data_IF_103313458940
#
_entry.id   IF_103313458940
#
_cell.length_a   1.000
_cell.length_b   1.000
_cell.length_c   1.000
_cell.angle_alpha   90.00
_cell.angle_beta   90.00
_cell.angle_gamma   90.00
#
_symmetry.space_group_name_H-M   'P 1'
#
loop_
_entity.id
_entity.type
_entity.pdbx_description
1 polymer ?
#
# COMPACT_ATOMS: atom_id res chain seq x y z
N UNK A 1 -34.51 5.79 -5.00
CA UNK A 1 -33.27 5.18 -4.34
C UNK A 1 -33.12 3.60 -5.57
N UNK A 2 -34.39 3.56 -5.99
CA UNK A 2 -34.41 2.75 -7.25
C UNK A 2 -33.32 3.13 -8.21
N UNK A 3 -32.88 4.44 -8.85
CA UNK A 3 -31.81 4.74 -9.73
C UNK A 3 -30.23 4.79 -8.61
N UNK A 4 -30.31 3.98 -7.46
CA UNK A 4 -28.93 3.82 -6.74
C UNK A 4 -28.85 2.05 -7.34
N UNK A 5 -29.37 1.43 -6.80
CA UNK A 5 -29.23 -0.06 -7.31
C UNK A 5 -29.20 -0.57 -8.75
N UNK A 6 -30.18 0.62 -9.74
CA UNK A 6 -29.87 0.58 -11.00
C UNK A 6 -28.46 0.96 -11.97
N UNK A 7 -28.14 1.93 -11.09
CA UNK A 7 -26.68 2.37 -11.00
C UNK A 7 -25.19 1.28 -10.45
N UNK A 8 -25.72 0.63 -9.51
CA UNK A 8 -24.76 -0.41 -8.83
C UNK A 8 -24.78 -1.72 -9.48
N UNK A 9 -26.29 -2.17 -10.21
CA UNK A 9 -26.58 -3.32 -10.99
C UNK A 9 -25.50 -3.00 -12.66
N UNK A 10 -25.52 -1.74 -13.36
CA UNK A 10 -24.65 -1.04 -14.69
C UNK A 10 -23.46 -1.25 -14.12
N UNK A 11 -22.76 -1.31 -12.26
CA UNK A 11 -21.31 -1.49 -13.14
C UNK A 11 -20.73 -2.88 -13.32
N UNK A 12 -21.87 -3.86 -13.33
CA UNK A 12 -21.43 -5.42 -13.37
C UNK A 12 -19.85 -6.26 -12.45
N UNK A 13 -20.50 -5.55 -11.16
CA UNK A 13 -19.94 -6.13 -9.96
C UNK A 13 -20.67 -7.23 -9.19
N UNK A 14 -20.54 -8.30 -9.13
CA UNK A 14 -21.06 -9.41 -8.66
C UNK A 14 -20.71 -9.62 -7.38
N UNK A 15 -19.38 -9.07 -6.84
CA UNK A 15 -19.32 -9.14 -5.44
C UNK A 15 -19.25 -7.99 -4.73
N UNK A 16 -19.80 -7.68 -3.62
CA UNK A 16 -20.02 -6.21 -3.14
C UNK A 16 -19.15 -6.22 -1.52
N UNK A 17 -18.35 -5.54 -1.05
CA UNK A 17 -17.58 -5.10 -0.07
C UNK A 17 -18.45 -4.14 1.02
N UNK A 18 -18.71 -4.25 2.31
CA UNK A 18 -19.47 -3.08 2.99
C UNK A 18 -18.75 -3.28 4.31
N UNK A 19 -18.92 -2.25 5.14
CA UNK A 19 -17.59 -1.96 6.66
C UNK A 19 -18.73 -2.52 7.74
N UNK A 20 -17.98 -3.12 8.62
CA UNK A 20 -18.96 -3.70 9.65
C UNK A 20 -19.85 -2.77 10.57
N UNK A 21 -20.47 -1.11 10.38
CA UNK A 21 -21.16 -0.73 10.99
C UNK A 21 -22.28 -0.44 9.58
N UNK A 22 -22.40 -0.89 8.11
CA UNK A 22 -23.54 -0.81 7.82
C UNK A 22 -23.93 -2.08 7.78
N UNK A 23 -23.05 -2.79 8.11
CA UNK A 23 -23.55 -4.51 8.32
C UNK A 23 -24.49 -4.94 9.39
N UNK A 24 -23.92 -4.25 10.32
CA UNK A 24 -24.64 -4.32 11.61
C UNK A 24 -26.29 -3.32 11.00
N UNK A 25 -26.85 -2.86 10.17
CA UNK A 25 -27.92 -1.67 10.66
C UNK A 25 -28.39 -2.70 9.08
N UNK A 26 -27.74 -3.73 8.24
CA UNK A 26 -28.67 -3.77 7.27
C UNK A 26 -28.41 -5.20 6.89
N UNK A 27 -27.30 -6.37 7.75
CA UNK A 27 -27.45 -7.89 7.36
C UNK A 27 -27.32 -8.25 8.62
N UNK A 28 -26.06 -8.09 9.56
CA UNK A 28 -26.73 -8.69 10.90
C UNK A 28 -28.06 -8.83 11.82
N UNK A 29 -27.51 -9.73 12.45
CA UNK A 29 -28.59 -10.23 13.37
C UNK A 29 -28.63 -9.35 14.43
N UNK A 30 -29.78 -9.67 15.61
CA UNK A 30 -29.69 -8.52 17.04
C UNK A 30 -28.51 -9.60 17.73
N UNK A 31 -27.67 -8.65 18.32
CA UNK A 31 -26.85 -9.09 19.34
C UNK A 31 -25.34 -9.02 18.83
N UNK A 32 -24.73 -9.30 19.58
CA UNK A 32 -23.24 -9.58 19.56
C UNK A 32 -22.51 -10.89 20.01
N UNK A 33 -21.36 -11.41 18.95
CA UNK A 33 -20.91 -12.53 19.20
C UNK A 33 -20.43 -12.65 20.94
N UNK A 34 -20.34 -13.74 21.60
CA UNK A 34 -19.94 -14.13 22.77
C UNK A 34 -19.85 -15.27 22.63
N UNK A 35 -18.09 -15.95 23.81
CA UNK A 35 -17.91 -17.19 23.81
C UNK A 35 -17.20 -16.69 25.30
N UNK A 36 -17.32 -17.99 26.38
CA UNK A 36 -16.81 -18.44 27.33
C UNK A 36 -15.33 -17.90 27.22
N UNK A 37 -14.34 -18.29 26.35
CA UNK A 37 -13.40 -18.28 26.18
C UNK A 37 -13.07 -17.59 24.84
N UNK A 38 -11.30 -17.00 24.65
CA UNK A 38 -11.41 -15.98 23.60
C UNK A 38 -9.60 -16.10 23.47
N UNK A 39 -9.68 -17.17 22.21
CA UNK A 39 -8.68 -17.81 21.97
C UNK A 39 -8.32 -16.53 20.82
N UNK A 40 -7.05 -16.16 20.71
CA UNK A 40 -6.71 -15.33 19.11
C UNK A 40 -6.27 -16.45 18.01
N UNK A 41 -7.12 -15.99 16.98
CA UNK A 41 -6.31 -16.94 15.79
C UNK A 41 -4.94 -16.63 15.67
N UNK A 42 -4.20 -15.58 15.67
CA UNK A 42 -3.19 -15.35 15.72
C UNK A 42 -2.53 -15.73 14.26
N UNK A 43 -2.85 -16.25 13.49
CA UNK A 43 -1.94 -16.30 12.32
C UNK A 43 -2.80 -16.07 10.93
N UNK A 44 -2.56 -15.92 9.44
CA UNK A 44 -3.48 -15.64 8.29
C UNK A 44 -4.15 -17.45 8.31
N UNK A 45 -5.13 -16.87 7.57
CA UNK A 45 -6.23 -17.81 6.82
C UNK A 45 -7.32 -17.38 6.52
N UNK A 46 -7.93 -18.76 5.52
CA UNK A 46 -9.13 -18.71 4.89
C UNK A 46 -9.92 -19.64 5.64
N UNK A 47 -11.01 -19.57 5.26
CA UNK A 47 -12.50 -21.08 4.95
C UNK A 47 -12.95 -20.75 3.97
N UNK A 48 -13.22 -21.48 3.05
CA UNK A 48 -13.82 -21.24 1.79
C UNK A 48 -15.33 -22.36 2.10
N UNK A 49 -16.24 -21.40 1.62
CA UNK A 49 -17.45 -22.58 2.38
C UNK A 49 -18.31 -22.65 0.74
N UNK A 50 -18.21 -21.48 0.26
CA UNK A 50 -19.53 -21.54 -1.23
C UNK A 50 -18.38 -21.30 -2.11
N UNK A 51 -18.56 -21.39 -3.46
CA UNK A 51 -18.45 -21.00 -5.03
C UNK A 51 -19.66 -19.88 -5.33
N UNK A 52 -19.14 -19.31 -5.99
CA UNK A 52 -19.96 -18.51 -6.70
C UNK A 52 -19.44 -17.64 -7.49
N UNK A 53 -20.44 -16.73 -7.86
CA UNK A 53 -20.04 -16.25 -9.02
C UNK A 53 -19.73 -14.09 -8.49
N UNK A 54 -20.25 -14.26 -6.97
CA UNK A 54 -19.86 -13.07 -5.94
C UNK A 54 -20.33 -13.34 -5.26
N UNK A 55 -19.86 -12.38 -3.64
CA UNK A 55 -19.94 -12.41 -2.85
C UNK A 55 -20.59 -10.93 -2.08
N UNK A 56 -21.00 -11.51 -0.76
CA UNK A 56 -21.26 -10.35 0.18
C UNK A 56 -20.15 -9.81 1.39
N UNK A 57 -19.62 -8.93 1.30
CA UNK A 57 -18.59 -9.37 2.03
C UNK A 57 -18.18 -8.40 2.68
N UNK A 58 -18.34 -8.59 4.23
CA UNK A 58 -17.89 -7.81 5.59
C UNK A 58 -16.74 -7.68 5.79
N UNK A 59 -16.52 -6.66 6.13
CA UNK A 59 -14.76 -5.83 6.57
C UNK A 59 -15.25 -5.86 8.48
N UNK A 60 -15.40 -6.90 9.57
CA UNK A 60 -15.38 -6.95 10.67
C UNK A 60 -14.46 -7.47 11.28
N UNK A 61 -13.28 -6.50 11.56
CA UNK A 61 -11.81 -6.70 12.01
C UNK A 61 -12.01 -7.50 13.24
N UNK A 62 -12.59 -7.36 14.14
CA UNK A 62 -12.48 -8.09 15.66
C UNK A 62 -13.33 -9.54 15.65
N UNK A 63 -14.20 -9.51 14.49
CA UNK A 63 -15.39 -10.73 14.63
C UNK A 63 -16.69 -10.53 16.28
N UNK A 64 -17.21 -9.57 15.82
CA UNK A 64 -18.07 -9.87 16.96
C UNK A 64 -19.92 -9.47 16.24
N UNK A 65 -19.89 -9.62 15.47
CA UNK A 65 -21.24 -9.58 14.65
C UNK A 65 -21.92 -11.19 14.58
N UNK A 66 -23.43 -11.12 14.64
CA UNK A 66 -24.15 -12.22 14.53
C UNK A 66 -24.53 -11.91 12.99
N UNK A 67 -24.96 -13.21 12.49
CA UNK A 67 -25.18 -13.21 11.10
C UNK A 67 -26.52 -13.81 10.61
N UNK A 68 -27.77 -13.16 9.53
CA UNK A 68 -28.09 -13.67 9.40
C UNK A 68 -28.14 -14.05 7.98
N UNK A 69 -28.07 -15.12 7.16
CA UNK A 69 -27.10 -15.51 5.69
C UNK A 69 -28.39 -15.27 4.67
N UNK A 70 -27.59 -13.97 3.92
CA UNK A 70 -28.55 -13.81 2.84
C UNK A 70 -29.00 -15.13 1.92
N UNK A 71 -29.97 -14.79 1.05
CA UNK A 71 -30.48 -16.00 0.10
C UNK A 71 -29.53 -15.64 -1.34
N UNK A 72 -29.55 -14.14 -1.49
CA UNK A 72 -29.04 -13.94 -2.87
C UNK A 72 -27.27 -13.87 -3.17
N UNK A 73 -26.53 -13.88 -1.92
CA UNK A 73 -24.93 -14.00 -2.29
C UNK A 73 -24.42 -14.70 -1.08
N UNK A 74 -23.63 -15.72 -1.05
CA UNK A 74 -22.98 -16.15 0.36
C UNK A 74 -21.77 -14.65 1.05
N UNK A 75 -22.45 -15.09 2.24
CA UNK A 75 -21.25 -14.07 3.40
C UNK A 75 -20.00 -14.63 2.77
N UNK A 76 -19.49 -13.78 3.23
CA UNK A 76 -17.68 -13.61 3.59
C UNK A 76 -17.07 -12.62 4.56
N UNK A 77 -16.44 -13.18 5.14
CA UNK A 77 -16.18 -12.32 6.60
C UNK A 77 -14.86 -12.08 6.70
N UNK A 78 -13.96 -10.53 6.66
CA UNK A 78 -12.65 -10.18 6.41
C UNK A 78 -12.26 -9.70 7.87
N UNK A 79 -11.44 -10.36 8.42
CA UNK A 79 -11.11 -10.29 9.73
C UNK A 79 -9.56 -10.25 9.73
N UNK A 80 -8.88 -9.56 11.38
CA UNK A 80 -8.03 -9.75 11.31
C UNK A 80 -7.38 -11.11 12.07
N UNK A 81 -6.05 -11.32 12.18
CA UNK A 81 -5.80 -12.43 13.09
C UNK A 81 -6.11 -12.00 14.58
N UNK A 82 -6.53 -10.85 15.04
CA UNK A 82 -7.14 -11.13 16.54
C UNK A 82 -8.08 -11.71 16.84
N UNK A 83 -8.97 -12.21 15.71
CA UNK A 83 -10.32 -12.81 15.64
C UNK A 83 -10.47 -13.73 16.13
N UNK A 84 -10.96 -14.19 17.17
CA UNK A 84 -11.41 -16.00 18.14
C UNK A 84 -11.29 -16.91 17.57
N UNK A 85 -10.94 -18.37 17.78
CA UNK A 85 -11.12 -18.92 17.08
C UNK A 85 -12.41 -19.92 17.59
N UNK A 86 -12.80 -19.31 18.19
CA UNK A 86 -14.54 -19.33 18.59
C UNK A 86 -15.73 -19.10 17.71
N UNK A 87 -15.19 -17.52 17.31
CA UNK A 87 -15.60 -16.80 15.99
C UNK A 87 -15.77 -17.27 14.73
N UNK A 88 -14.49 -17.89 14.29
CA UNK A 88 -14.36 -18.42 13.25
C UNK A 88 -14.98 -20.16 13.69
N UNK A 89 -14.91 -20.46 14.13
CA UNK A 89 -15.85 -21.68 14.45
C UNK A 89 -17.49 -21.16 14.23
N UNK A 90 -17.77 -20.45 14.73
CA UNK A 90 -19.35 -20.03 14.35
C UNK A 90 -19.54 -19.58 12.88
N UNK A 91 -18.22 -19.33 12.33
CA UNK A 91 -18.55 -18.51 11.03
C UNK A 91 -18.48 -20.06 10.54
N UNK A 92 -17.92 -21.36 10.95
CA UNK A 92 -17.75 -22.31 10.18
C UNK A 92 -19.07 -23.37 10.18
N UNK A 93 -19.84 -23.47 11.42
CA UNK A 93 -20.88 -23.75 11.20
C UNK A 93 -22.46 -23.05 10.95
N UNK A 94 -22.19 -22.00 10.99
CA UNK A 94 -22.98 -20.96 9.75
C UNK A 94 -22.68 -21.02 8.36
N UNK A 95 -21.64 -22.11 7.29
CA UNK A 95 -21.55 -21.96 6.17
C UNK A 95 -20.92 -20.91 5.69
N UNK A 96 -20.62 -19.83 6.60
CA UNK A 96 -20.06 -18.66 5.89
C UNK A 96 -18.34 -18.57 6.14
N UNK A 97 -17.91 -18.12 4.63
CA UNK A 97 -16.77 -17.61 4.26
C UNK A 97 -15.83 -16.72 5.56
N UNK A 98 -14.77 -16.97 5.13
CA UNK A 98 -13.91 -15.73 6.02
C UNK A 98 -12.60 -15.89 5.24
N UNK A 99 -11.54 -15.10 5.83
CA UNK A 99 -10.37 -14.63 5.72
C UNK A 99 -10.05 -13.96 6.42
N UNK A 100 -8.87 -13.84 7.12
CA UNK A 100 -8.23 -13.80 8.79
C UNK A 100 -6.88 -13.14 8.08
N UNK A 101 -6.18 -11.84 8.34
CA UNK A 101 -5.36 -10.99 7.32
C UNK A 101 -5.10 -10.35 7.58
N UNK A 102 -3.79 -10.05 8.36
CA UNK A 102 -3.13 -8.37 8.99
C UNK A 102 -2.78 -8.55 10.94
N UNK A 103 -2.14 -8.21 11.51
CA UNK A 103 -2.10 -8.22 12.77
C UNK A 103 -3.07 -8.20 13.30
N UNK A 104 -3.42 -6.63 13.38
CA UNK A 104 -4.09 -6.06 14.48
C UNK A 104 -5.22 -5.42 13.64
N UNK A 105 -5.14 -5.06 11.89
CA UNK A 105 -6.32 -4.96 11.31
C UNK A 105 -6.24 -5.75 10.12
N UNK A 106 -7.36 -5.37 9.56
CA UNK A 106 -7.18 -6.23 7.95
C UNK A 106 -6.53 -5.64 7.27
N UNK A 107 -5.90 -6.70 6.64
CA UNK A 107 -4.95 -6.40 5.50
C UNK A 107 -5.54 -6.45 4.35
N UNK A 108 -5.83 -4.89 3.67
CA UNK A 108 -7.00 -5.26 3.03
C UNK A 108 -6.49 -5.67 1.11
N UNK A 109 -5.17 -5.26 1.08
CA UNK A 109 -4.24 -5.85 -0.46
C UNK A 109 -3.82 -7.53 0.02
N UNK A 110 -3.79 -7.73 0.98
CA UNK A 110 -3.76 -9.44 1.08
C UNK A 110 -4.90 -10.01 1.19
N UNK A 111 -6.15 -9.52 1.53
CA UNK A 111 -7.31 -9.66 1.55
C UNK A 111 -8.23 -9.57 -0.34
N UNK A 112 -7.46 -8.62 -0.85
CA UNK A 112 -7.66 -8.88 -1.62
C UNK A 112 -7.04 -10.36 -2.39
N UNK A 113 -5.69 -10.15 -2.50
CA UNK A 113 -4.97 -11.13 -2.80
C UNK A 113 -5.72 -12.69 -3.05
N UNK A 114 -6.06 -13.09 -1.76
CA UNK A 114 -6.54 -14.14 -1.71
C UNK A 114 -8.18 -14.08 -2.31
N UNK A 115 -9.15 -13.05 -2.00
CA UNK A 115 -10.18 -12.99 -2.51
C UNK A 115 -9.91 -13.62 -4.28
N UNK A 116 -9.39 -12.83 -4.66
CA UNK A 116 -8.90 -13.43 -6.41
C UNK A 116 -8.39 -14.75 -6.33
N UNK A 117 -6.99 -14.84 -5.75
CA UNK A 117 -6.69 -16.52 -5.97
C UNK A 117 -7.11 -17.62 -5.58
N UNK A 118 -8.02 -17.69 -4.27
CA UNK A 118 -9.20 -18.70 -4.10
C UNK A 118 -10.64 -18.58 -3.99
N UNK A 119 -11.02 -17.25 -4.68
CA UNK A 119 -12.12 -17.26 -4.51
C UNK A 119 -13.06 -16.51 -5.58
N UNK A 120 -11.68 -16.65 -6.62
CA UNK A 120 -12.19 -16.48 -7.90
C UNK A 120 -12.74 -14.42 -8.29
N UNK A 121 -12.35 -13.86 -7.14
CA UNK A 121 -13.40 -11.98 -7.58
C UNK A 121 -12.20 -11.71 -7.97
N UNK A 122 -12.89 -11.44 -9.39
CA UNK A 122 -12.20 -10.26 -10.60
C UNK A 122 -12.68 -8.76 -10.14
N UNK A 123 -13.17 -8.49 -9.98
CA UNK A 123 -14.48 -7.11 -9.83
C UNK A 123 -15.37 -7.35 -8.41
N UNK A 124 -15.03 -6.38 -7.62
CA UNK A 124 -16.32 -5.98 -6.46
C UNK A 124 -16.41 -4.32 -6.74
N UNK A 125 -17.29 -4.01 -6.21
CA UNK A 125 -17.60 -2.53 -5.44
C UNK A 125 -17.65 -2.30 -3.85
N UNK A 126 -17.40 -1.36 -3.49
CA UNK A 126 -16.81 -1.06 -2.29
C UNK A 126 -18.31 -0.26 -2.00
N UNK A 127 -19.38 -0.91 -1.15
CA UNK A 127 -20.62 0.01 -1.13
C UNK A 127 -20.89 0.94 -0.22
N UNK A 128 -19.55 0.82 0.91
CA UNK A 128 -20.10 1.55 2.07
C UNK A 128 -19.70 1.65 3.25
N UNK A 129 -19.62 2.25 3.79
CA UNK A 129 -19.53 3.50 5.16
C UNK A 129 -18.09 4.49 4.57
N UNK A 130 -18.04 5.54 5.61
CA UNK A 130 -17.13 6.28 4.53
C UNK A 130 -15.33 5.84 5.02
N UNK A 131 -15.20 5.16 6.35
CA UNK A 131 -13.74 4.30 6.63
C UNK A 131 -13.74 3.15 5.74
N UNK A 132 -14.66 1.73 5.68
CA UNK A 132 -13.74 1.19 4.71
C UNK A 132 -13.88 1.59 3.11
N UNK A 133 -14.10 2.77 2.75
CA UNK A 133 -13.94 3.04 1.45
C UNK A 133 -12.52 4.00 1.06
N UNK A 134 -12.20 4.75 2.76
CA UNK A 134 -11.34 5.11 2.92
C UNK A 134 -10.26 4.36 3.24
N UNK A 135 -10.55 3.05 3.25
CA UNK A 135 -9.02 2.15 3.80
C UNK A 135 -9.24 1.81 2.45
N UNK A 136 -10.05 1.10 1.49
CA UNK A 136 -9.25 0.84 0.45
C UNK A 136 -8.63 2.27 -0.36
N UNK A 137 -9.09 3.60 -0.32
CA UNK A 137 -8.27 4.88 -1.00
C UNK A 137 -6.59 4.57 -0.33
N UNK A 138 -6.77 4.61 0.77
CA UNK A 138 -5.62 4.12 1.60
C UNK A 138 -5.00 3.24 0.86
N UNK A 139 -5.13 2.02 0.54
CA UNK A 139 -4.14 1.13 0.09
C UNK A 139 -4.22 0.86 -1.08
N UNK A 140 -4.75 2.08 -1.63
CA UNK A 140 -4.05 2.25 -3.37
C UNK A 140 -5.15 1.64 -4.18
N UNK A 141 -6.13 0.50 -3.26
CA UNK A 141 -6.96 -0.05 -4.25
C UNK A 141 -8.26 0.06 -4.59
N UNK A 142 -8.20 0.71 -5.28
CA UNK A 142 -9.81 2.03 -6.18
C UNK A 142 -9.22 2.10 -7.30
N UNK A 143 -9.68 1.58 -8.39
CA UNK A 143 -9.96 1.82 -9.82
C UNK A 143 -10.62 3.14 -9.90
N UNK A 144 -11.51 2.54 -9.83
CA UNK A 144 -13.03 4.22 -9.87
C UNK A 144 -13.56 4.25 -8.58
N UNK A 145 -14.34 5.44 -8.79
CA UNK A 145 -15.31 5.92 -7.53
C UNK A 145 -16.44 6.62 -8.52
N UNK A 146 -17.56 5.65 -8.08
CA UNK A 146 -19.04 6.01 -8.69
C UNK A 146 -19.80 6.90 -7.75
N UNK A 147 -20.28 7.74 -8.17
CA UNK A 147 -21.17 8.49 -7.17
C UNK A 147 -22.67 9.09 -7.61
N UNK A 148 -23.64 8.38 -7.13
CA UNK A 148 -25.20 9.22 -7.31
C UNK A 148 -25.30 10.29 -6.41
N UNK A 149 -25.34 11.71 -6.86
CA UNK A 149 -25.81 12.90 -6.47
C UNK A 149 -27.65 12.65 -6.25
N UNK A 150 -28.08 12.66 -5.04
CA UNK A 150 -29.70 13.06 -5.11
C UNK A 150 -30.00 14.34 -5.10
N UNK A 151 -31.10 14.90 -5.55
CA UNK A 151 -31.46 15.99 -5.80
C UNK A 151 -32.42 16.57 -4.69
N UNK A 152 -31.50 16.47 -3.59
CA UNK A 152 -31.72 17.05 -1.97
C UNK A 152 -30.79 17.28 -0.94
N UNK A 153 -31.10 18.34 -0.52
CA UNK A 153 -30.12 18.38 0.37
C UNK A 153 -30.65 18.28 2.49
N UNK A 154 -30.18 17.23 2.64
CA UNK A 154 -30.29 17.14 4.15
C UNK A 154 -30.04 18.14 5.20
N UNK A 155 -29.55 18.86 5.63
CA UNK A 155 -28.76 20.13 6.43
C UNK A 155 -28.19 19.41 7.33
N UNK A 156 -28.64 18.40 7.66
CA UNK A 156 -27.98 17.22 9.30
C UNK A 156 -26.96 17.86 9.41
N UNK A 157 -26.66 18.25 11.18
CA UNK A 157 -25.06 17.19 11.34
C UNK A 157 -24.67 16.22 11.53
N UNK A 158 -23.29 16.03 11.85
CA UNK A 158 -22.74 14.64 11.95
C UNK A 158 -22.61 13.37 10.86
N UNK A 159 -23.12 13.82 9.47
CA UNK A 159 -23.12 12.98 8.87
C UNK A 159 -21.76 12.64 8.32
N UNK A 160 -21.97 10.98 7.97
CA UNK A 160 -20.68 10.34 7.35
C UNK A 160 -20.54 11.27 6.05
N UNK A 161 -19.24 11.15 5.59
CA UNK A 161 -18.57 11.24 4.60
C UNK A 161 -18.27 10.63 3.75
N UNK A 162 -18.14 10.53 2.18
CA UNK A 162 -18.11 9.19 1.09
C UNK A 162 -17.05 8.29 1.53
N UNK A 163 -15.75 9.62 1.99
CA UNK A 163 -14.37 9.01 3.01
C UNK A 163 -14.41 9.87 3.95
N UNK A 164 -14.01 8.73 4.64
CA UNK A 164 -13.64 9.30 6.33
C UNK A 164 -12.58 8.50 6.85
N UNK A 165 -11.92 9.61 7.68
CA UNK A 165 -11.13 8.79 9.03
C UNK A 165 -9.64 8.67 8.22
N UNK A 166 -9.54 9.59 7.36
CA UNK A 166 -7.61 9.21 6.65
C UNK A 166 -7.16 11.00 7.29
N UNK A 167 -5.77 10.66 7.52
CA UNK A 167 -5.01 11.56 7.86
C UNK A 167 -5.04 12.92 7.20
N UNK A 168 -5.47 13.84 8.06
CA UNK A 168 -5.29 15.56 6.98
C UNK A 168 -3.87 15.91 6.70
N UNK A 169 -2.89 15.35 6.68
CA UNK A 169 -1.68 15.16 5.90
C UNK A 169 -1.50 14.65 4.70
N UNK A 170 -2.82 13.63 4.67
CA UNK A 170 -2.37 12.62 3.31
C UNK A 170 -2.76 13.76 2.41
N UNK A 171 -1.97 13.93 0.82
CA UNK A 171 -2.42 14.25 -0.38
C UNK A 171 -3.92 13.83 -0.87
N UNK A 172 -4.39 15.13 -1.74
CA UNK A 172 -5.95 14.55 -2.18
C UNK A 172 -5.34 13.64 -3.78
N UNK A 173 -6.48 12.81 -3.48
CA UNK A 173 -6.12 11.71 -4.66
C UNK A 173 -7.03 12.15 -5.86
N UNK A 174 -6.29 12.21 -6.44
CA UNK A 174 -6.50 13.29 -7.83
C UNK A 174 -8.07 12.11 -8.94
N UNK A 175 -8.81 12.51 -9.78
CA UNK A 175 -9.65 12.05 -10.09
C UNK A 175 -10.07 12.07 -11.58
N UNK A 176 -10.12 11.22 -12.34
CA UNK A 176 -10.27 11.97 -13.83
C UNK A 176 -11.57 11.65 -13.89
N UNK A 177 -12.43 12.32 -14.61
CA UNK A 177 -14.05 12.20 -15.03
C UNK A 177 -14.31 11.41 -16.13
N UNK A 178 -14.77 10.28 -15.95
CA UNK A 178 -15.38 9.23 -17.53
C UNK A 178 -16.57 9.49 -17.96
N UNK A 179 -17.44 10.20 -17.29
CA UNK A 179 -18.47 10.20 -17.43
C UNK A 179 -19.70 10.66 -16.84
N UNK A 180 -20.37 11.56 -16.85
CA UNK A 180 -21.68 12.02 -16.26
C UNK A 180 -23.53 11.72 -16.81
N UNK A 181 -24.38 11.21 -15.87
CA UNK A 181 -25.54 10.74 -16.36
C UNK A 181 -26.23 11.84 -15.16
N UNK A 182 -27.37 12.53 -16.30
CA UNK A 182 -28.54 12.73 -15.30
C UNK A 182 -29.80 12.13 -15.39
N UNK A 183 -30.27 12.03 -14.47
CA UNK A 183 -31.72 11.19 -14.59
C UNK A 183 -33.02 11.91 -14.22
N UNK A 184 -34.39 11.12 -14.70
CA UNK A 184 -35.46 11.93 -14.78
C UNK A 184 -35.85 13.45 -13.40
N UNK A 185 -35.59 12.41 -12.29
CA UNK A 185 -35.45 12.83 -10.93
C UNK A 185 -34.67 13.89 -10.50
N UNK A 186 -33.99 14.26 -11.13
CA UNK A 186 -32.61 15.21 -11.02
C UNK A 186 -31.61 14.90 -10.27
N UNK A 187 -31.24 13.43 -10.14
CA UNK A 187 -30.17 13.28 -9.50
C UNK A 187 -29.04 12.98 -10.47
N UNK A 188 -27.87 13.39 -10.36
CA UNK A 188 -26.89 13.24 -11.01
C UNK A 188 -25.75 11.91 -10.78
N UNK A 189 -25.09 10.77 -11.91
CA UNK A 189 -23.79 9.60 -11.91
C UNK A 189 -23.10 10.40 -12.38
N UNK A 190 -22.17 10.56 -11.55
CA UNK A 190 -20.60 10.59 -11.79
C UNK A 190 -19.91 9.61 -11.57
N UNK A 191 -19.04 9.55 -12.40
CA UNK A 191 -17.71 8.47 -12.75
C UNK A 191 -16.64 8.67 -13.07
N UNK A 192 -15.58 8.49 -12.13
CA UNK A 192 -14.03 8.99 -12.32
C UNK A 192 -13.53 7.79 -11.97
N UNK A 193 -12.46 7.77 -12.78
CA UNK A 193 -11.27 6.41 -12.72
C UNK A 193 -10.33 7.71 -11.13
N UNK A 194 -9.83 6.62 -10.82
CA UNK A 194 -8.67 7.18 -9.93
C UNK A 194 -7.74 6.96 -10.76
N UNK A 195 -6.68 8.08 -10.17
CA UNK A 195 -5.44 8.54 -10.28
C UNK A 195 -5.07 8.07 -9.10
N UNK A 196 -4.32 6.75 -9.49
CA UNK A 196 -3.62 5.81 -8.33
C UNK A 196 -2.48 6.58 -7.80
N UNK A 197 -2.57 6.85 -6.50
CA UNK A 197 -1.21 7.67 -6.27
C UNK A 197 0.09 6.49 -6.47
N UNK A 198 0.72 7.14 -7.19
CA UNK A 198 1.93 5.86 -7.94
C UNK A 198 2.72 5.99 -7.01
N UNK A 199 2.09 4.37 -6.09
CA UNK A 199 2.95 3.84 -4.96
C UNK A 199 3.33 2.58 -5.46
N UNK A 200 2.72 2.29 -7.05
CA UNK A 200 3.79 1.70 -7.98
C UNK A 200 4.32 2.93 -8.67
N UNK A 201 5.13 3.89 -8.14
CA UNK A 201 5.92 4.59 -8.40
C UNK A 201 6.43 3.90 -9.82
N UNK A 202 5.51 4.90 -11.09
CA UNK A 202 6.02 4.18 -12.08
C UNK A 202 6.89 3.44 -12.18
N UNK A 203 7.30 1.99 -12.22
CA UNK A 203 8.19 1.13 -13.00
C UNK A 203 8.32 1.05 -13.76
N UNK A 204 9.19 2.53 -13.82
CA UNK A 204 9.99 3.05 -14.80
C UNK A 204 11.31 2.26 -14.62
N UNK A 205 11.54 1.43 -14.89
CA UNK A 205 12.91 0.24 -14.83
C UNK A 205 13.16 0.90 -16.33
N UNK A 206 14.29 1.82 -16.13
CA UNK A 206 15.31 1.88 -17.09
C UNK A 206 16.46 0.88 -17.61
N UNK A 207 15.91 -0.15 -17.97
CA UNK A 207 16.92 -1.29 -18.78
C UNK A 207 18.18 -0.25 -19.66
N UNK A 208 17.78 0.72 -20.67
CA UNK A 208 18.28 1.84 -21.60
C UNK A 208 19.19 3.15 -20.72
N UNK A 209 20.35 3.07 -20.65
CA UNK A 209 20.80 4.56 -20.38
C UNK A 209 20.38 5.55 -20.74
N UNK A 210 20.44 5.52 -22.27
CA UNK A 210 19.58 7.15 -22.27
C UNK A 210 18.13 7.38 -22.40
N UNK A 211 17.51 6.46 -21.93
CA UNK A 211 16.11 5.97 -21.64
C UNK A 211 16.14 7.32 -19.57
N UNK A 212 17.05 6.32 -19.06
CA UNK A 212 17.59 6.52 -17.91
C UNK A 212 17.70 8.34 -18.01
N UNK A 213 18.87 8.67 -18.55
CA UNK A 213 19.15 10.14 -18.48
C UNK A 213 18.23 11.11 -18.47
N UNK A 214 17.69 11.04 -19.68
CA UNK A 214 16.36 11.69 -19.54
C UNK A 214 15.62 11.86 -18.68
N UNK A 215 15.64 11.14 -17.43
CA UNK A 215 14.91 11.44 -16.12
C UNK A 215 15.65 11.77 -15.27
N UNK A 216 16.89 11.08 -15.30
CA UNK A 216 17.46 11.97 -14.31
C UNK A 216 18.07 13.23 -14.02
N UNK A 217 17.42 14.25 -13.67
CA UNK A 217 16.84 15.59 -14.06
C UNK A 217 18.54 15.91 -12.84
N UNK A 218 19.29 15.23 -12.23
CA UNK A 218 20.05 15.17 -11.61
C UNK A 218 21.39 15.09 -12.40
N UNK A 219 21.67 14.51 -13.76
CA UNK A 219 22.59 14.00 -14.08
C UNK A 219 23.37 13.00 -13.41
N UNK A 220 23.68 11.58 -14.33
CA UNK A 220 24.22 10.94 -13.98
C UNK A 220 25.82 10.67 -13.20
N UNK A 221 26.47 12.42 -13.72
CA UNK A 221 28.19 12.53 -13.31
C UNK A 221 28.95 11.86 -13.39
N UNK A 222 30.04 11.68 -12.99
CA UNK A 222 31.21 10.77 -13.61
C UNK A 222 31.28 9.53 -12.97
N UNK A 223 32.01 8.49 -13.49
CA UNK A 223 32.44 7.33 -12.96
C UNK A 223 32.91 7.45 -11.32
N UNK A 224 32.75 6.43 -10.23
CA UNK A 224 32.55 6.60 -8.76
C UNK A 224 34.04 6.20 -8.75
N UNK A 225 34.92 6.48 -9.14
CA UNK A 225 36.25 5.43 -8.89
C UNK A 225 37.11 5.70 -7.73
N UNK A 226 36.57 6.73 -7.05
CA UNK A 226 36.79 6.78 -5.73
C UNK A 226 36.77 5.86 -4.49
N UNK A 227 35.40 5.63 -4.74
CA UNK A 227 34.97 4.60 -3.88
C UNK A 227 34.57 2.98 -4.58
N UNK A 228 35.08 3.17 -5.50
CA UNK A 228 34.51 1.74 -5.92
C UNK A 228 35.15 0.25 -5.62
N UNK A 229 36.24 0.40 -4.94
CA UNK A 229 35.98 -0.68 -4.17
C UNK A 229 35.24 -1.05 -2.78
N UNK A 230 34.30 -0.45 -2.96
CA UNK A 230 33.31 -0.19 -2.00
C UNK A 230 31.61 -1.21 -2.73
N UNK A 231 32.09 -0.79 -4.09
CA UNK A 231 30.34 -1.14 -4.68
C UNK A 231 30.58 -2.37 -5.54
N UNK A 232 29.95 -3.00 -5.88
CA UNK A 232 29.80 -4.54 -6.83
C UNK A 232 28.94 -3.88 -8.06
N UNK A 233 29.63 -4.28 -9.30
CA UNK A 233 28.87 -3.02 -10.62
C UNK A 233 29.51 -1.66 -10.37
N UNK A 234 28.74 -0.93 -11.28
CA UNK A 234 29.31 0.13 -11.98
C UNK A 234 28.16 1.36 -11.04
N UNK A 235 28.76 2.38 -10.60
CA UNK A 235 28.32 3.98 -10.36
C UNK A 235 28.63 4.73 -10.54
N UNK A 236 27.93 5.88 -10.48
CA UNK A 236 28.80 7.41 -10.88
C UNK A 236 27.81 8.35 -9.91
N UNK A 237 28.69 9.30 -9.77
CA UNK A 237 28.69 10.71 -8.71
C UNK A 237 28.31 11.77 -9.08
N UNK A 238 27.75 12.72 -8.83
CA UNK A 238 27.57 13.92 -9.79
C UNK A 238 27.44 14.95 -8.27
N UNK A 239 28.65 15.24 -7.58
CA UNK A 239 28.14 16.52 -6.50
C UNK A 239 27.28 17.41 -6.93
N UNK A 240 26.74 17.62 -6.01
CA UNK A 240 25.11 18.52 -5.71
C UNK A 240 25.86 19.75 -4.91
N UNK A 241 26.46 19.77 -4.43
CA UNK A 241 27.35 20.76 -3.44
C UNK A 241 28.59 20.75 -2.91
N UNK A 242 28.89 22.13 -2.79
CA UNK A 242 30.81 22.14 -2.69
C UNK A 242 30.87 21.36 -0.76
N UNK A 243 31.71 19.99 -1.14
CA UNK A 243 32.19 19.60 0.43
C UNK A 243 32.34 20.95 1.19
N UNK A 244 32.93 21.75 1.02
CA UNK A 244 33.56 23.03 2.09
C UNK A 244 32.21 23.91 2.41
N UNK A 245 31.13 23.71 2.02
CA UNK A 245 30.03 24.67 2.31
C UNK A 245 29.28 23.63 3.53
N UNK A 246 29.67 22.56 4.26
CA UNK A 246 29.47 22.34 5.95
C UNK A 246 27.98 21.11 5.32
N UNK A 247 27.53 20.86 4.05
CA UNK A 247 26.59 20.09 3.80
C UNK A 247 27.15 19.31 2.69
N UNK A 248 27.35 18.15 2.45
CA UNK A 248 27.56 17.47 1.32
C UNK A 248 26.32 16.53 1.13
N UNK A 249 26.08 17.34 -0.30
CA UNK A 249 24.89 16.08 -0.98
C UNK A 249 25.44 15.74 -2.79
N UNK A 250 25.05 14.79 -3.00
CA UNK A 250 25.34 14.18 -4.25
C UNK A 250 24.57 13.36 -4.87
N UNK A 251 24.12 13.40 -5.90
CA UNK A 251 23.82 12.15 -6.63
C UNK A 251 24.43 10.88 -6.96
N UNK A 252 23.60 10.04 -6.84
CA UNK A 252 24.38 8.65 -6.68
C UNK A 252 23.66 8.01 -7.64
N UNK A 253 24.12 7.17 -9.20
CA UNK A 253 23.23 6.38 -9.60
C UNK A 253 24.30 5.09 -9.58
N UNK A 254 23.37 4.34 -10.00
CA UNK A 254 23.76 2.88 -10.21
C UNK A 254 23.41 2.54 -11.46
N UNK A 255 24.21 1.89 -12.02
CA UNK A 255 23.71 0.68 -13.13
C UNK A 255 22.92 -0.85 -12.98
N UNK A 256 21.79 -1.30 -13.87
CA UNK A 256 21.16 -2.53 -13.27
C UNK A 256 21.89 -3.70 -12.36
N UNK A 257 21.39 -3.98 -11.22
CA UNK A 257 22.15 -4.93 -10.47
C UNK A 257 23.39 -4.25 -9.54
N UNK A 258 23.65 -3.17 -9.80
CA UNK A 258 24.78 -2.29 -8.84
C UNK A 258 24.45 -1.92 -7.24
N UNK A 259 24.96 -2.28 -6.75
CA UNK A 259 24.72 -1.89 -5.24
C UNK A 259 26.52 -2.09 -4.65
N UNK A 260 26.01 -0.97 -3.30
CA UNK A 260 27.47 -0.56 -2.35
C UNK A 260 27.26 -1.51 -1.50
N UNK A 261 28.32 -1.80 -0.54
CA UNK A 261 28.32 -2.92 0.57
C UNK A 261 28.06 -2.48 1.75
N UNK A 262 27.37 -2.86 2.61
CA UNK A 262 27.34 -2.75 3.78
C UNK A 262 27.48 -1.61 4.38
N UNK A 263 27.17 -0.91 5.05
CA UNK A 263 28.16 0.50 5.42
C UNK A 263 27.32 0.93 6.70
N UNK A 264 27.90 1.86 7.88
CA UNK A 264 27.39 2.90 8.84
C UNK A 264 28.19 4.03 8.67
N UNK A 265 27.27 5.03 8.83
CA UNK A 265 27.38 6.52 9.29
C UNK A 265 27.55 6.57 10.79
N UNK A 266 28.63 6.27 11.37
CA UNK A 266 29.14 6.78 12.25
C UNK A 266 28.69 8.39 13.22
N UNK A 267 27.98 8.49 14.19
CA UNK A 267 28.67 10.10 14.82
C UNK A 267 28.26 10.02 16.32
N UNK A 268 28.53 11.20 16.84
CA UNK A 268 28.57 11.32 18.70
C UNK A 268 27.18 11.42 19.18
N UNK A 269 26.86 12.40 18.04
CA UNK A 269 25.46 13.42 18.38
C UNK A 269 25.04 13.34 16.58
N UNK A 270 23.65 13.68 15.88
CA UNK A 270 23.27 13.95 14.97
C UNK A 270 23.71 12.50 14.14
N UNK A 271 23.87 12.98 13.24
CA UNK A 271 24.72 12.34 11.90
C UNK A 271 23.66 11.06 10.94
N UNK A 272 24.00 10.50 10.36
CA UNK A 272 23.49 9.61 9.48
C UNK A 272 23.39 9.50 8.36
N UNK A 273 22.58 9.43 7.40
CA UNK A 273 22.01 9.33 6.26
C UNK A 273 21.12 9.46 5.42
N UNK A 274 20.74 10.73 4.74
CA UNK A 274 19.23 11.12 3.59
C UNK A 274 19.26 10.86 2.43
N UNK A 275 18.30 9.64 1.94
CA UNK A 275 18.31 9.29 0.82
C UNK A 275 16.91 9.72 0.16
N UNK A 276 17.06 10.53 -1.46
CA UNK A 276 15.90 11.28 -1.81
C UNK A 276 16.06 10.68 -3.31
N UNK A 277 15.42 9.15 -3.65
CA UNK A 277 14.90 8.85 -4.66
C UNK A 277 14.38 9.79 -6.28
N UNK A 278 15.36 9.72 -6.79
CA UNK A 278 15.05 10.95 -8.14
C UNK A 278 14.69 9.81 -9.60
N UNK A 279 15.30 8.37 -9.53
CA UNK A 279 15.11 8.04 -10.89
C UNK A 279 15.13 6.86 -11.30
N UNK A 280 14.66 5.50 -11.37
CA UNK A 280 14.85 4.25 -11.66
C UNK A 280 14.51 3.86 -10.35
N UNK A 281 14.55 2.43 -10.59
CA UNK A 281 14.18 1.51 -9.31
C UNK A 281 15.78 0.96 -8.67
N UNK A 282 15.16 0.85 -7.34
CA UNK A 282 16.34 -0.08 -6.46
C UNK A 282 16.03 -0.12 -4.69
N UNK A 283 17.07 -0.74 -4.29
CA UNK A 283 17.02 -1.40 -3.05
C UNK A 283 17.65 -0.69 -1.69
N UNK A 284 16.85 -0.62 -0.87
CA UNK A 284 17.35 -0.39 0.73
C UNK A 284 17.26 -1.00 1.52
N UNK A 285 18.44 -2.01 2.10
CA UNK A 285 18.22 -2.67 3.91
C UNK A 285 18.98 -2.31 4.93
N UNK A 286 18.54 -2.96 5.89
CA UNK A 286 18.92 -2.13 6.96
C UNK A 286 19.15 -3.86 7.62
N UNK A 287 20.28 -3.95 8.32
CA UNK A 287 20.77 -5.16 8.92
C UNK A 287 19.68 -6.08 9.46
N UNK A 288 19.21 -7.38 9.08
CA UNK A 288 18.08 -7.74 10.28
C UNK A 288 16.94 -7.40 10.14
N UNK A 289 16.50 -6.31 8.71
CA UNK A 289 15.03 -6.31 8.46
C UNK A 289 15.15 -6.46 6.80
N UNK A 290 13.92 -6.57 6.79
CA UNK A 290 13.83 -7.35 5.19
C UNK A 290 13.76 -5.63 4.22
N UNK A 291 14.22 -5.96 3.07
CA UNK A 291 14.66 -5.12 2.29
C UNK A 291 13.88 -4.65 1.57
N UNK A 292 13.66 -3.39 1.32
CA UNK A 292 12.62 -2.00 0.86
C UNK A 292 12.97 -1.81 -0.68
N UNK A 293 11.76 -1.72 -1.49
CA UNK A 293 11.66 -1.43 -2.96
C UNK A 293 12.12 0.49 -2.66
N UNK A 294 12.29 1.11 -3.25
CA UNK A 294 12.69 2.19 -3.61
C UNK A 294 12.41 2.78 -5.54
N UNK A 295 11.84 3.90 -5.18
CA UNK A 295 10.99 4.37 -6.39
C UNK A 295 11.43 5.97 -6.58
N UNK A 296 11.43 6.97 -7.72
CA UNK A 296 11.09 8.01 -7.52
C UNK A 296 10.25 8.68 -6.42
N UNK A 297 10.62 9.57 -5.33
CA UNK A 297 9.76 10.13 -4.72
C UNK A 297 10.34 9.54 -3.25
N UNK A 298 10.54 8.05 -3.38
CA UNK A 298 11.03 7.33 -1.84
C UNK A 298 12.22 8.35 -1.06
N UNK A 299 12.08 8.58 0.21
CA UNK A 299 12.90 9.01 1.39
C UNK A 299 13.19 8.31 2.47
N UNK A 300 14.49 8.12 2.38
CA UNK A 300 14.87 7.25 3.60
C UNK A 300 15.69 8.22 4.80
N UNK A 301 15.68 8.59 5.86
CA UNK A 301 15.86 9.13 6.57
C UNK A 301 17.07 7.48 7.34
N UNK A 302 18.08 7.64 7.71
CA UNK A 302 18.63 6.36 7.90
C UNK A 302 19.79 7.19 9.07
N UNK A 303 19.29 6.55 10.04
CA UNK A 303 20.10 7.20 11.31
C UNK A 303 21.73 7.06 11.80
N UNK A 304 22.32 7.91 12.46
CA UNK A 304 23.34 7.29 12.69
C UNK A 304 23.45 5.77 13.48
N UNK A 305 24.97 4.96 13.06
CA UNK A 305 24.80 3.43 14.10
C UNK A 305 24.16 3.01 13.23
N UNK A 306 23.15 3.20 12.48
CA UNK A 306 22.50 1.89 11.61
C UNK A 306 23.56 1.22 10.40
N UNK A 307 23.57 -0.30 10.32
CA UNK A 307 24.06 -0.35 8.97
C UNK A 307 23.31 -1.31 8.05
N UNK A 308 23.35 -0.23 7.13
CA UNK A 308 22.74 -0.76 6.07
C UNK A 308 23.48 -0.83 4.37
N UNK A 309 22.40 -1.11 3.63
CA UNK A 309 22.93 -0.92 1.87
C UNK A 309 22.06 -0.23 1.20
N UNK A 310 21.95 0.00 0.09
CA UNK A 310 21.23 0.60 -0.79
C UNK A 310 22.26 0.02 -2.31
N UNK A 311 21.48 0.30 -3.49
CA UNK A 311 21.92 0.10 -4.41
C UNK A 311 20.42 -0.34 -5.98
N UNK A 312 20.56 -0.24 -7.38
CA UNK A 312 19.87 -0.71 -8.19
C UNK A 312 19.63 -1.94 -8.14
N UNK A 313 17.67 -2.25 -8.80
CA UNK A 313 17.31 -3.62 -8.87
C UNK A 313 17.76 -4.32 -9.81
N UNK A 314 17.98 -5.26 -10.24
CA UNK A 314 18.53 -5.87 -11.50
C UNK A 314 18.09 -5.50 -12.42
N UNK A 315 17.25 -5.08 -12.72
CA UNK A 315 16.70 -4.76 -14.08
C UNK A 315 16.35 -3.68 -14.15
N UNK A 316 17.06 -2.32 -13.62
CA UNK A 316 16.63 -1.55 -13.71
C UNK A 316 17.71 -0.18 -13.63
N UNK A 317 18.66 0.65 -13.85
CA UNK A 317 19.02 2.03 -13.43
C UNK A 317 18.26 2.50 -12.55
N UNK A 318 19.24 3.19 -11.28
CA UNK A 318 18.60 4.13 -10.37
C UNK A 318 19.90 4.94 -9.83
N UNK A 319 18.71 6.29 -8.99
CA UNK A 319 19.62 6.99 -8.43
C UNK A 319 18.85 7.76 -7.72
N UNK A 320 19.60 8.16 -6.76
CA UNK A 320 19.40 9.14 -5.44
C UNK A 320 20.01 10.19 -5.21
N UNK A 321 19.22 10.94 -4.44
CA UNK A 321 19.85 12.37 -3.88
C UNK A 321 20.97 11.49 -2.19
N UNK A 322 22.26 11.53 -2.06
CA UNK A 322 22.80 10.71 -1.05
C UNK A 322 22.98 12.25 -0.15
N UNK A 323 22.23 12.56 1.29
CA UNK A 323 22.95 13.70 1.68
C UNK A 323 23.32 13.18 2.94
N UNK A 324 24.41 13.52 3.61
CA UNK A 324 25.23 13.31 4.62
C UNK A 324 24.62 14.05 6.05
N UNK A 325 24.02 13.86 6.89
CA UNK A 325 22.82 14.49 8.12
C UNK A 325 24.72 15.05 8.76
N UNK A 326 24.18 16.43 9.23
CA UNK A 326 25.16 16.90 10.18
C UNK A 326 25.11 16.62 11.32
N UNK A 327 26.09 16.31 11.99
CA UNK A 327 27.03 15.51 13.19
C UNK A 327 27.93 15.68 13.90
N UNK A 328 28.19 15.51 14.69
CA UNK A 328 29.40 15.77 16.14
C UNK A 328 30.22 13.85 15.65
N UNK A 329 31.23 14.30 15.46
CA UNK A 329 32.00 13.30 15.32
C UNK A 329 31.84 12.05 13.97
N UNK A 330 31.09 12.59 13.28
CA UNK A 330 30.89 11.75 11.79
C UNK A 330 31.75 11.14 11.20
N UNK A 331 31.98 9.97 10.88
CA UNK A 331 32.72 8.84 10.21
C UNK A 331 31.78 8.07 9.29
N UNK A 332 32.51 7.36 8.38
CA UNK A 332 31.82 6.14 7.33
C UNK A 332 32.75 4.85 7.96
N UNK A 333 31.83 3.65 7.90
CA UNK A 333 33.06 3.35 8.10
C UNK A 333 31.86 1.63 6.71
N UNK A 334 32.92 1.07 5.81
CA UNK A 334 32.55 -0.24 5.13
C UNK A 334 32.95 -0.90 5.62
N UNK A 335 31.51 -1.98 5.44
CA UNK A 335 31.70 -3.26 5.66
C UNK A 335 31.86 -4.06 4.82
N UNK A 336 31.34 -5.39 4.99
CA UNK A 336 31.24 -6.39 4.20
C UNK A 336 30.62 -6.46 2.60
N UNK A 337 30.72 -6.82 1.68
CA UNK A 337 30.16 -6.76 0.76
C UNK A 337 28.40 -7.67 0.48
N UNK A 338 27.44 -7.12 0.07
CA UNK A 338 26.45 -7.60 0.10
C UNK A 338 26.23 -8.88 -1.03
N UNK A 339 26.16 -10.01 -0.82
CA UNK A 339 26.75 -11.33 -1.84
C UNK A 339 24.96 -11.09 -2.72
N UNK A 340 25.37 -11.97 -3.94
CA UNK A 340 24.65 -12.16 -5.27
C UNK A 340 23.90 -13.28 -4.30
N UNK A 341 23.88 -14.23 -3.39
CA UNK A 341 23.07 -15.05 -3.10
C UNK A 341 21.44 -14.23 -2.38
N UNK A 342 22.33 -13.43 -1.58
CA UNK A 342 21.18 -12.13 -0.86
C UNK A 342 20.98 -11.60 -1.45
N UNK A 343 21.28 -10.90 -2.72
CA UNK A 343 20.73 -9.86 -3.47
C UNK A 343 19.78 -10.15 -4.68
N UNK A 344 19.88 -12.13 -5.23
CA UNK A 344 19.24 -12.36 -6.19
C UNK A 344 17.60 -12.69 -5.50
N UNK A 345 17.70 -12.56 -4.31
CA UNK A 345 16.25 -13.08 -3.91
C UNK A 345 15.27 -12.05 -3.84
N UNK A 346 15.94 -10.88 -4.29
CA UNK A 346 15.11 -9.44 -4.28
C UNK A 346 14.55 -9.43 -5.19
#
# INVERSE_FOLDING_TARGET
>A
MQEYYDTLDSLNTPTRVSGRVTAELELAGPGVFHSETVTPFGREGFSKKAAAAGHEIIADTKGTLLWEVPEERPLLILTSQQVSQEYLAYLDAQNISWIAGGETKIDLPRACEILAEQFGVERMAVVGGGHINAGFLAADLLDEVSVLIGAGIDGRGGMPAVFDGLPMERPVTELKLNSVRQYGSGAVWLRYAVKKLNTEGNSIKYQNQDAFEKANMFGTGTSNTAYAQYFIGNSFLNPLTDPKGGLFAANVTFEPGCRNNWHIHHAEKGGGQLLLCTAGEGWYQEAGKPAVSLTPGSVVMIPAEVKHWHGAKKDSWFSHIAVEVPGEGCRNEWCEPVTDEKYEKL
#
